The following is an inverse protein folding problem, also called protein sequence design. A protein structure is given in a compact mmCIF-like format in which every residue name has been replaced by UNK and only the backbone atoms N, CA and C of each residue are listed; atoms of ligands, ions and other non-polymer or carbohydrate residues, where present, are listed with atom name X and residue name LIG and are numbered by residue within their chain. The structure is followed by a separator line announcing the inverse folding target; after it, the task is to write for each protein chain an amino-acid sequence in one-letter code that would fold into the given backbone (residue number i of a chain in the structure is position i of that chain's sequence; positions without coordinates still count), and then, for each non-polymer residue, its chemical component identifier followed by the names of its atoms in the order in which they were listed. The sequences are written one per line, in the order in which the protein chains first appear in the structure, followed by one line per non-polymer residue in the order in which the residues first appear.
data_IF_860770694043
#
_entry.id   IF_860770694043
#
_cell.length_a   1.000
_cell.length_b   1.000
_cell.length_c   1.000
_cell.angle_alpha   90.00
_cell.angle_beta   90.00
_cell.angle_gamma   90.00
#
_symmetry.space_group_name_H-M   'P 1'
#
loop_
_entity.id
_entity.type
_entity.pdbx_description
1 polymer ?
#
# COMPACT_ATOMS: atom_id res chain seq x y z
N UNK A 1 21.75 6.11 31.55
CA UNK A 1 20.91 5.35 32.37
C UNK A 1 19.36 5.04 31.33
N UNK A 2 18.68 6.24 31.21
CA UNK A 2 17.09 6.81 30.47
C UNK A 2 17.30 5.80 29.23
N UNK A 3 18.39 6.29 28.48
CA UNK A 3 18.41 6.62 27.01
C UNK A 3 18.69 4.58 26.79
N UNK A 4 19.65 4.09 27.67
CA UNK A 4 19.84 2.42 27.51
C UNK A 4 18.73 1.82 28.12
N UNK A 5 17.78 2.28 28.65
CA UNK A 5 16.00 1.70 29.10
C UNK A 5 15.84 2.01 28.24
N UNK A 6 15.28 3.09 27.47
CA UNK A 6 14.57 3.25 26.41
C UNK A 6 14.79 2.36 24.97
N UNK A 7 16.14 1.98 24.67
CA UNK A 7 17.09 0.97 23.97
C UNK A 7 16.60 -0.24 23.84
N UNK A 8 16.55 -0.40 25.06
CA UNK A 8 16.03 -1.96 25.52
C UNK A 8 15.00 -2.07 25.22
N UNK A 9 13.53 -1.43 25.74
CA UNK A 9 12.21 -1.10 25.49
C UNK A 9 12.28 -0.64 24.17
N UNK A 10 12.54 -0.64 23.50
CA UNK A 10 12.68 -0.82 21.76
C UNK A 10 12.85 -2.02 21.12
N UNK A 11 13.48 -2.40 21.45
CA UNK A 11 13.96 -3.74 20.66
C UNK A 11 13.39 -4.59 21.66
N UNK A 12 12.57 -4.83 22.85
CA UNK A 12 11.72 -5.42 23.46
C UNK A 12 10.42 -5.38 23.05
N UNK A 13 10.43 -4.75 22.24
CA UNK A 13 8.92 -3.93 21.35
C UNK A 13 8.69 -4.95 20.06
N UNK A 14 10.16 -5.20 19.37
CA UNK A 14 10.33 -5.84 17.83
C UNK A 14 10.43 -7.36 18.09
N UNK A 15 10.81 -7.87 19.75
CA UNK A 15 11.12 -9.76 20.08
C UNK A 15 9.40 -9.54 19.58
N UNK A 16 8.58 -9.63 20.25
CA UNK A 16 7.48 -10.22 20.65
C UNK A 16 6.52 -10.47 19.38
N UNK A 17 7.24 -9.68 17.98
CA UNK A 17 6.76 -9.69 16.66
C UNK A 17 7.36 -11.02 15.66
N UNK A 18 7.61 -11.90 16.31
CA UNK A 18 7.55 -13.51 15.67
C UNK A 18 6.74 -13.39 14.93
N UNK A 19 6.84 -13.10 13.65
CA UNK A 19 5.97 -13.01 12.29
C UNK A 19 5.99 -14.95 12.59
N UNK A 20 4.54 -15.70 12.40
CA UNK A 20 5.05 -16.55 12.08
C UNK A 20 5.64 -16.85 11.13
N UNK A 21 6.37 -17.33 10.53
CA UNK A 21 7.74 -18.15 9.41
C UNK A 21 6.29 -18.84 8.67
N UNK A 22 5.37 -18.06 8.40
CA UNK A 22 4.13 -18.43 7.17
C UNK A 22 5.92 -17.90 5.79
N UNK A 23 6.15 -18.82 5.75
CA UNK A 23 7.04 -19.37 4.25
C UNK A 23 5.54 -18.94 3.51
N UNK A 24 5.46 -17.61 2.66
CA UNK A 24 5.05 -17.54 1.53
C UNK A 24 5.98 -17.84 0.97
N UNK A 25 5.93 -19.12 0.39
CA UNK A 25 6.61 -19.89 -0.52
C UNK A 25 5.87 -18.51 -2.07
N UNK A 26 6.90 -18.11 -1.88
CA UNK A 26 6.77 -17.03 -3.46
C UNK A 26 6.99 -17.98 -4.23
N UNK A 27 6.25 -18.49 -5.15
CA UNK A 27 6.84 -19.10 -6.67
C UNK A 27 7.67 -18.06 -7.19
N UNK A 28 8.15 -17.45 -6.40
CA UNK A 28 9.44 -16.50 -7.39
C UNK A 28 10.12 -16.92 -8.25
N UNK A 29 10.51 -18.18 -7.93
CA UNK A 29 12.08 -18.80 -7.82
C UNK A 29 11.32 -20.04 -9.43
N UNK A 30 10.05 -20.03 -9.72
CA UNK A 30 9.27 -20.48 -10.45
C UNK A 30 8.74 -20.26 -11.76
N UNK A 31 9.16 -18.96 -11.87
CA UNK A 31 8.07 -17.62 -12.76
C UNK A 31 6.65 -17.49 -12.69
N UNK A 32 5.68 -18.83 -11.80
CA UNK A 32 4.51 -18.55 -11.45
C UNK A 32 4.36 -18.06 -9.85
N UNK A 33 3.84 -16.56 -9.50
CA UNK A 33 3.72 -16.37 -8.43
C UNK A 33 2.00 -16.64 -8.79
N UNK A 34 1.55 -17.60 -7.52
CA UNK A 34 -0.06 -18.16 -7.75
C UNK A 34 -0.96 -16.48 -7.32
N UNK A 35 -0.64 -15.91 -7.06
CA UNK A 35 -1.53 -14.60 -6.78
C UNK A 35 -1.20 -13.76 -8.08
N UNK A 36 -0.06 -13.81 -8.36
CA UNK A 36 -0.05 -12.81 -9.45
C UNK A 36 -0.56 -13.73 -10.91
N UNK A 37 -0.51 -15.18 -10.74
CA UNK A 37 -1.26 -15.95 -11.56
C UNK A 37 -2.99 -15.31 -11.73
N UNK A 38 -3.20 -15.54 -10.51
CA UNK A 38 -4.96 -15.47 -10.72
C UNK A 38 -5.38 -14.21 -10.55
N UNK A 39 -4.57 -13.43 -10.51
CA UNK A 39 -4.69 -11.91 -10.74
C UNK A 39 -4.96 -11.36 -12.43
N UNK A 40 -3.88 -12.25 -13.11
CA UNK A 40 -3.64 -12.16 -14.31
C UNK A 40 -5.27 -12.80 -15.25
N UNK A 41 -5.52 -14.26 -14.59
CA UNK A 41 -6.71 -14.87 -15.13
C UNK A 41 -7.35 -14.41 -15.13
N UNK A 42 -7.91 -13.57 -13.85
CA UNK A 42 -8.95 -12.36 -13.52
C UNK A 42 -9.49 -11.38 -14.87
N UNK A 43 -8.51 -11.19 -14.50
CA UNK A 43 -8.23 -9.84 -16.03
C UNK A 43 -8.55 -10.06 -16.98
N UNK A 44 -7.57 -11.50 -17.97
CA UNK A 44 -8.23 -12.05 -18.99
C UNK A 44 -9.34 -12.47 -19.26
N UNK A 45 -10.31 -13.30 -18.25
CA UNK A 45 -11.36 -13.77 -18.25
C UNK A 45 -12.21 -12.41 -18.55
N UNK A 46 -11.84 -11.27 -17.44
CA UNK A 46 -12.84 -9.99 -17.89
C UNK A 46 -13.00 -9.28 -19.23
N UNK A 47 -11.56 -9.40 -19.62
CA UNK A 47 -11.10 -8.95 -20.83
C UNK A 47 -12.13 -9.73 -22.18
N UNK A 48 -12.42 -10.43 -22.19
CA UNK A 48 -13.13 -11.52 -23.05
C UNK A 48 -14.89 -11.34 -22.49
N UNK A 49 -15.11 -11.77 -21.04
CA UNK A 49 -16.94 -11.80 -20.79
C UNK A 49 -17.09 -9.96 -20.55
N UNK A 50 -16.26 -8.92 -21.10
CA UNK A 50 -16.68 -7.47 -20.29
C UNK A 50 -17.29 -7.60 -19.17
N UNK A 51 -16.78 -8.63 -18.16
CA UNK A 51 -17.40 -7.83 -16.76
C UNK A 51 -16.43 -7.44 -15.99
N UNK A 52 -16.52 -6.46 -14.70
CA UNK A 52 -15.73 -6.01 -14.41
C UNK A 52 -14.68 -6.83 -13.62
N UNK A 53 -13.23 -6.45 -13.66
CA UNK A 53 -12.39 -7.19 -12.73
C UNK A 53 -11.91 -7.01 -11.61
N UNK A 54 -11.84 -8.21 -10.48
CA UNK A 54 -11.39 -7.65 -9.32
C UNK A 54 -10.73 -6.15 -9.01
N UNK A 55 -9.66 -6.27 -9.42
CA UNK A 55 -8.44 -5.15 -9.84
C UNK A 55 -9.13 -3.98 -10.92
N UNK A 56 -10.42 -3.26 -10.19
CA UNK A 56 -10.81 -2.22 -11.42
C UNK A 56 -9.81 -0.96 -11.53
N UNK A 57 -10.78 -0.27 -12.34
CA UNK A 57 -10.20 1.34 -12.31
C UNK A 57 -10.30 1.91 -11.24
N UNK A 58 -11.25 1.86 -10.36
CA UNK A 58 -11.60 2.27 -9.18
C UNK A 58 -10.59 1.91 -8.16
N UNK A 59 -10.77 0.30 -8.02
CA UNK A 59 -9.67 0.16 -6.94
C UNK A 59 -8.26 0.48 -7.11
N UNK A 60 -7.52 0.92 -8.42
CA UNK A 60 -6.10 1.59 -8.70
C UNK A 60 -6.31 2.57 -8.31
N UNK A 61 -7.57 3.53 -9.01
CA UNK A 61 -7.44 5.05 -8.34
C UNK A 61 -7.17 5.13 -6.77
N UNK A 62 -7.89 4.52 -6.07
CA UNK A 62 -8.27 4.41 -4.85
C UNK A 62 -6.85 4.23 -3.90
N UNK A 63 -6.15 3.10 -4.80
CA UNK A 63 -4.79 2.71 -3.98
C UNK A 63 -3.61 4.14 -4.44
N UNK A 64 -3.93 4.69 -5.67
CA UNK A 64 -3.08 5.45 -6.06
C UNK A 64 -3.20 6.63 -5.80
N UNK A 65 -4.41 7.32 -4.68
CA UNK A 65 -4.46 8.33 -4.16
C UNK A 65 -4.18 8.20 -2.83
N UNK A 66 -4.33 7.23 -2.65
CA UNK A 66 -2.97 6.17 -0.81
C UNK A 66 -2.14 7.03 -1.18
N UNK A 67 -1.33 6.25 -2.12
CA UNK A 67 0.04 6.35 -2.61
C UNK A 67 0.35 8.04 -2.31
N UNK A 68 -0.40 8.92 -3.28
CA UNK A 68 -0.21 9.99 -3.23
C UNK A 68 -0.27 10.77 -1.61
N UNK A 69 -0.96 10.65 -1.14
CA UNK A 69 -1.36 11.21 0.44
C UNK A 69 0.07 11.17 1.35
N UNK A 70 0.64 9.75 0.96
CA UNK A 70 1.47 9.15 1.93
C UNK A 70 2.90 9.95 1.28
N UNK A 71 2.99 10.13 -0.43
CA UNK A 71 3.77 11.57 -0.83
C UNK A 71 3.85 12.77 -0.38
N UNK A 72 2.79 13.64 -0.21
CA UNK A 72 2.23 14.45 -0.17
C UNK A 72 2.62 14.60 1.37
N UNK A 73 2.08 14.04 2.12
CA UNK A 73 2.72 13.98 3.70
C UNK A 73 4.19 14.08 3.64
N UNK A 74 4.62 12.98 3.75
CA UNK A 74 6.51 12.62 3.78
C UNK A 74 7.10 14.05 3.21
N UNK A 75 6.55 14.97 2.07
CA UNK A 75 7.28 15.85 1.16
C UNK A 75 7.30 17.02 2.18
N UNK A 76 6.02 17.33 2.55
CA UNK A 76 5.23 18.75 2.74
C UNK A 76 5.47 18.82 4.77
N UNK A 77 5.27 17.56 5.27
CA UNK A 77 5.54 17.51 6.34
C UNK A 77 4.03 17.86 7.39
N UNK A 78 3.30 17.83 6.43
CA UNK A 78 1.76 18.20 6.66
C UNK A 78 0.84 17.07 6.81
N UNK A 79 -0.56 17.60 7.07
CA UNK A 79 -1.49 16.43 7.20
C UNK A 79 -1.84 16.08 5.69
N UNK A 80 -1.79 15.42 4.95
CA UNK A 80 -2.91 15.06 3.81
C UNK A 80 -4.03 14.62 3.93
N UNK A 81 -5.27 15.31 3.30
CA UNK A 81 -6.32 14.75 2.65
C UNK A 81 -6.78 14.76 1.50
N UNK A 82 -7.81 14.28 1.58
CA UNK A 82 -8.69 14.07 0.28
C UNK A 82 -9.81 15.29 -0.36
N UNK A 83 -9.59 15.77 -1.68
CA UNK A 83 -10.99 16.68 -1.81
C UNK A 83 -11.59 15.58 -2.79
N UNK A 84 -12.74 14.95 -2.39
CA UNK A 84 -13.42 13.99 -3.00
C UNK A 84 -14.07 14.61 -4.07
N UNK A 85 -14.34 16.06 -3.93
CA UNK A 85 -15.28 17.39 -5.23
C UNK A 85 -14.42 17.39 -6.24
N UNK A 86 -13.20 18.24 -5.66
CA UNK A 86 -12.35 18.61 -6.85
C UNK A 86 -11.34 17.37 -7.50
N UNK A 87 -11.14 16.06 -6.55
CA UNK A 87 -10.35 15.16 -6.83
C UNK A 87 -9.07 15.08 -6.90
N UNK A 88 -8.66 16.13 -5.29
CA UNK A 88 -7.33 16.26 -5.18
C UNK A 88 -6.69 16.44 -4.03
N UNK A 89 -5.20 15.55 -3.77
CA UNK A 89 -4.95 15.73 -2.56
C UNK A 89 -4.28 17.07 -2.41
N UNK A 90 -4.65 17.47 -0.52
CA UNK A 90 -4.48 18.48 -0.32
C UNK A 90 -3.09 18.44 0.81
N UNK A 91 -2.29 18.91 0.94
CA UNK A 91 -1.19 19.04 2.10
C UNK A 91 -1.32 20.48 2.67
N UNK A 92 -1.97 20.08 4.17
CA UNK A 92 -2.31 21.97 4.85
C UNK A 92 -2.85 22.59 4.42
N UNK A 93 -4.00 21.83 4.04
CA UNK A 93 -4.93 22.83 3.16
C UNK A 93 -4.92 23.64 1.96
N UNK A 94 -3.60 23.00 1.17
CA UNK A 94 -2.94 23.38 -0.34
C UNK A 94 -3.07 22.33 -0.74
N UNK A 95 -3.31 22.59 -2.45
CA UNK A 95 -3.45 21.07 -3.18
C UNK A 95 -1.97 21.05 -3.31
N UNK A 96 -1.51 20.23 -3.19
CA UNK A 96 0.26 18.94 -3.16
C UNK A 96 0.51 19.44 -5.03
N UNK A 97 1.59 19.52 -5.07
CA UNK A 97 1.90 19.69 -6.39
C UNK A 97 3.33 18.49 -6.73
N UNK A 98 3.09 18.16 -7.37
CA UNK A 98 4.33 16.83 -7.48
C UNK A 98 5.48 17.91 -8.10
#
# INVERSE_FOLDING_TARGET
EAEAKAMNMGANLLEPFDLPSATIETGADTGGDPMTTAHMRNWMECVRSRKKPNADVTAGYNHSIANIMCTASLRTGEKATFDEKNQEVLAGGKVFQY
#
